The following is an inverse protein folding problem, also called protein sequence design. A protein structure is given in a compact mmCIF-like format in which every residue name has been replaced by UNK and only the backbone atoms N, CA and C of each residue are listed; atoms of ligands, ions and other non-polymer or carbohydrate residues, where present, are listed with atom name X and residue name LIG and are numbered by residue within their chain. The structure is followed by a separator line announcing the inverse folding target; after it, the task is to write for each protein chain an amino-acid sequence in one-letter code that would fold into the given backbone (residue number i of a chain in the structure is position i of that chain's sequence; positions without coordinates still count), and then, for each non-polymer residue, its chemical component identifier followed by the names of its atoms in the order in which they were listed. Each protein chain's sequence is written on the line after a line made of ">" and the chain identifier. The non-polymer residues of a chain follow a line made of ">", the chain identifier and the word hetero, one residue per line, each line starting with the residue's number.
data_IF_039151609810
#
_entry.id   IF_039151609810
#
_cell.length_a   1.000
_cell.length_b   1.000
_cell.length_c   1.000
_cell.angle_alpha   90.00
_cell.angle_beta   90.00
_cell.angle_gamma   90.00
#
_symmetry.space_group_name_H-M   'P 1'
#
loop_
_entity.id
_entity.type
_entity.pdbx_description
1 polymer ?
#
# COMPACT_ATOMS: atom_id res chain seq x y z
N UNK A 1 -12.38 13.49 0.28
CA UNK A 1 -12.00 14.40 -0.76
C UNK A 1 -10.59 13.59 -1.24
N UNK A 2 -10.40 13.81 -2.22
CA UNK A 2 -8.69 13.38 -2.73
C UNK A 2 -7.86 14.03 -2.34
N UNK A 3 -7.38 13.77 -0.82
CA UNK A 3 -5.96 14.23 -0.63
C UNK A 3 -4.73 14.12 -0.98
N UNK A 4 -3.97 14.28 -1.72
CA UNK A 4 -2.70 13.94 -1.75
C UNK A 4 -1.50 14.27 -0.88
N UNK A 5 -1.21 13.43 -0.16
CA UNK A 5 0.47 13.71 0.42
C UNK A 5 1.94 13.44 -0.49
N UNK A 6 2.36 14.35 -0.58
CA UNK A 6 4.18 14.05 -0.55
C UNK A 6 4.81 13.12 0.43
N UNK A 7 5.41 11.96 0.57
CA UNK A 7 6.11 11.04 1.25
C UNK A 7 7.26 10.39 0.52
N UNK A 8 8.55 10.85 1.53
CA UNK A 8 9.84 10.44 1.49
C UNK A 8 10.13 8.96 1.70
N UNK A 9 11.16 8.19 1.64
CA UNK A 9 11.00 6.87 1.76
C UNK A 9 12.27 7.02 3.41
N UNK A 10 11.88 6.61 3.74
CA UNK A 10 12.99 6.97 5.33
C UNK A 10 14.00 5.72 5.49
N UNK A 11 14.96 5.63 6.41
CA UNK A 11 15.71 4.61 7.03
C UNK A 11 14.58 4.17 8.11
N UNK A 12 14.70 2.72 8.12
CA UNK A 12 13.90 2.59 9.88
C UNK A 12 15.08 1.18 10.11
N UNK A 13 15.83 1.30 10.63
CA UNK A 13 17.28 -0.06 11.12
C UNK A 13 17.09 -0.58 9.87
N UNK A 14 17.89 0.07 8.84
CA UNK A 14 18.36 -0.40 7.63
C UNK A 14 17.46 -0.72 6.91
N UNK A 15 16.02 -0.55 7.34
CA UNK A 15 15.08 -1.16 5.98
C UNK A 15 14.25 0.26 5.43
N UNK A 16 13.68 0.50 4.10
CA UNK A 16 13.07 1.55 3.91
C UNK A 16 11.45 1.20 4.27
N UNK A 17 11.50 2.66 4.92
CA UNK A 17 10.08 2.75 5.58
C UNK A 17 9.49 3.86 4.61
N UNK A 18 7.79 3.86 4.67
CA UNK A 18 7.19 4.92 4.03
C UNK A 18 6.02 5.06 5.30
N UNK A 19 6.35 6.43 6.01
CA UNK A 19 5.70 7.21 6.60
C UNK A 19 3.92 7.31 6.05
N UNK A 20 3.12 6.91 6.49
CA UNK A 20 1.55 6.79 6.16
C UNK A 20 0.93 8.17 7.06
N UNK A 21 0.12 9.30 6.73
CA UNK A 21 -0.55 10.33 7.22
C UNK A 21 -1.14 9.63 8.31
N UNK A 22 -1.50 10.05 9.43
CA UNK A 22 -2.66 9.84 10.62
C UNK A 22 -4.16 9.91 9.91
N UNK A 23 -4.26 11.10 8.74
CA UNK A 23 -5.73 11.01 7.89
C UNK A 23 -5.83 9.99 7.45
N UNK A 24 -4.61 9.46 6.85
CA UNK A 24 -4.92 7.99 5.70
C UNK A 24 -5.18 7.29 6.61
N UNK A 25 -4.59 7.10 7.91
CA UNK A 25 -4.31 5.86 8.35
C UNK A 25 -5.95 5.78 8.96
N UNK A 26 -6.30 6.95 9.39
CA UNK A 26 -8.13 6.93 10.11
C UNK A 26 -9.14 6.59 8.91
N UNK A 27 -8.60 7.24 7.75
CA UNK A 27 -10.05 6.99 6.47
C UNK A 27 -9.59 5.62 6.45
N UNK A 28 -8.77 4.95 6.78
CA UNK A 28 -8.59 2.55 6.22
C UNK A 28 -9.20 2.45 7.50
N UNK A 29 -9.26 2.73 8.46
CA UNK A 29 -9.54 2.71 9.76
C UNK A 29 -8.93 1.39 10.28
N UNK A 30 -7.40 1.74 10.21
CA UNK A 30 -6.60 0.82 10.55
C UNK A 30 -5.80 1.56 11.72
N UNK A 31 -5.63 0.98 12.56
CA UNK A 31 -4.25 1.05 13.92
C UNK A 31 -3.16 0.48 13.86
N UNK A 32 -1.96 1.15 15.27
CA UNK A 32 -0.44 0.80 14.64
C UNK A 32 -1.30 -0.77 15.29
N UNK A 33 0.14 -1.66 14.19
CA UNK A 33 0.17 -2.94 14.86
C UNK A 33 -0.51 -3.96 13.78
N UNK A 34 -1.66 -2.90 13.03
CA UNK A 34 -2.62 -3.57 12.09
C UNK A 34 -1.61 -4.39 10.83
N UNK A 35 -1.90 -5.54 9.93
CA UNK A 35 -1.50 -5.66 8.50
C UNK A 35 -2.32 -5.32 7.63
N UNK A 36 -1.38 -4.39 6.51
CA UNK A 36 -2.11 -3.86 5.26
C UNK A 36 -1.59 -5.00 4.05
N UNK A 37 -2.31 -5.44 3.57
CA UNK A 37 -1.84 -6.00 1.39
C UNK A 37 -1.22 -4.03 0.58
N UNK A 38 -0.30 -4.70 0.60
CA UNK A 38 0.51 -3.92 -0.42
C UNK A 38 -0.10 -4.48 -1.46
N UNK A 39 -0.68 -3.66 -3.21
CA UNK A 39 -1.06 -4.50 -4.17
C UNK A 39 -0.65 -3.52 -5.30
N UNK A 40 -0.10 -3.91 -6.49
CA UNK A 40 0.13 -2.67 -7.79
C UNK A 40 -1.35 -2.96 -8.63
N UNK A 41 -1.64 -1.71 -8.92
CA UNK A 41 -2.86 -1.31 -9.42
C UNK A 41 -2.27 -0.59 -10.74
N UNK A 42 -3.43 0.08 -11.59
CA UNK A 42 -2.92 0.93 -12.45
C UNK A 42 -3.85 1.77 -12.71
N UNK A 43 -3.78 3.02 -12.07
CA UNK A 43 -4.38 4.71 -11.72
C UNK A 43 -4.23 5.33 -13.43
N UNK A 44 -5.30 5.03 -14.53
CA UNK A 44 -5.01 5.01 -15.74
C UNK A 44 -3.79 4.50 -16.69
N UNK A 45 -3.06 5.06 -17.04
CA UNK A 45 -2.04 4.69 -17.45
C UNK A 45 -0.31 4.20 -16.58
N UNK A 46 -0.65 4.97 -15.36
CA UNK A 46 0.35 4.70 -13.93
C UNK A 46 0.09 3.45 -13.01
N UNK A 47 0.87 2.93 -12.91
CA UNK A 47 1.51 1.54 -11.98
C UNK A 47 1.63 2.44 -10.68
N UNK A 48 0.76 2.14 -9.68
CA UNK A 48 0.51 2.82 -8.30
C UNK A 48 0.89 1.60 -7.46
N UNK A 49 1.19 1.87 -6.33
CA UNK A 49 0.90 1.00 -5.06
C UNK A 49 -0.40 1.12 -3.98
N UNK A 50 -0.81 0.28 -3.87
CA UNK A 50 -2.06 0.61 -3.47
C UNK A 50 -2.53 0.00 -2.36
N UNK A 51 -2.22 0.72 -0.77
CA UNK A 51 -2.66 -0.26 0.41
C UNK A 51 -4.27 -0.38 0.60
N UNK A 52 -4.50 -1.84 1.22
CA UNK A 52 -5.66 -2.99 1.24
C UNK A 52 -5.77 -3.38 2.59
N UNK A 53 -7.01 -2.88 3.13
CA UNK A 53 -6.93 -4.01 4.68
C UNK A 53 -7.42 -5.08 3.93
N UNK A 54 -8.01 -5.67 2.89
CA UNK A 54 -8.62 -6.83 2.07
C UNK A 54 -7.92 -7.09 1.40
N UNK A 55 -7.07 -8.71 1.23
CA UNK A 55 -6.43 -9.02 0.19
C UNK A 55 -7.08 -8.83 -0.75
N UNK A 56 -6.80 -7.79 -1.85
CA UNK A 56 -7.06 -7.99 -3.00
C UNK A 56 -6.56 -9.13 -4.19
N UNK A 57 -7.47 -10.16 -4.79
CA UNK A 57 -8.41 -11.03 -4.75
C UNK A 57 -8.44 -11.94 -5.20
N UNK A 58 -9.02 -13.11 -4.87
CA UNK A 58 -9.33 -14.32 -5.56
C UNK A 58 -9.63 -14.81 -6.63
N UNK A 59 -9.20 -14.03 -7.81
CA UNK A 59 -8.85 -14.25 -9.19
C UNK A 59 -7.80 -13.57 -9.75
N UNK A 60 -6.85 -13.22 -8.92
CA UNK A 60 -5.57 -12.71 -9.57
C UNK A 60 -4.58 -14.03 -9.78
N UNK A 61 -4.75 -14.65 -10.45
CA UNK A 61 -3.37 -15.59 -11.04
C UNK A 61 -2.47 -14.61 -11.39
N UNK A 62 -1.74 -13.95 -10.15
CA UNK A 62 -0.13 -13.67 -10.15
C UNK A 62 0.45 -15.21 -10.24
N UNK A 63 0.61 -15.89 -11.01
CA UNK A 63 1.25 -17.15 -11.21
C UNK A 63 2.72 -16.52 -10.77
N UNK A 64 3.48 -16.74 -10.30
CA UNK A 64 4.63 -16.70 -9.96
C UNK A 64 4.92 -18.23 -10.33
N UNK A 65 4.70 -18.18 -12.20
CA UNK A 65 5.76 -19.27 -12.02
C UNK A 65 6.96 -18.95 -11.97
N UNK A 66 7.72 -19.62 -10.96
CA UNK A 66 8.87 -19.93 -10.71
C UNK A 66 9.51 -20.85 -12.14
N UNK A 67 10.20 -20.25 -12.87
CA UNK A 67 11.17 -21.08 -13.65
C UNK A 67 12.43 -22.13 -13.00
#
# INVERSE_FOLDING_TARGET
>A
MNTRFRITIEDWDGDGAIRIPDQALQELGVDVGDSLYLIEEFAGTSRCLVLSTTPKIPDRVDELFGS
#
